data_IF_540717500730
#
_entry.id   IF_540717500730
#
_cell.length_a   1.000
_cell.length_b   1.000
_cell.length_c   1.000
_cell.angle_alpha   90.00
_cell.angle_beta   90.00
_cell.angle_gamma   90.00
#
_symmetry.space_group_name_H-M   'P 1'
#
loop_
_entity.id
_entity.type
_entity.pdbx_description
1 polymer ?
#
# COMPACT_ATOMS: atom_id res chain seq x y z
N UNK A 1 38.75 33.55 17.56
CA UNK A 1 37.64 33.62 16.88
C UNK A 1 37.04 32.26 16.93
N UNK A 2 36.80 31.30 18.16
CA UNK A 2 36.61 30.27 18.83
C UNK A 2 34.98 29.63 18.07
N UNK A 3 35.22 28.40 17.50
CA UNK A 3 34.15 27.62 16.50
C UNK A 3 33.99 27.13 17.69
N UNK A 4 33.08 27.25 19.03
CA UNK A 4 32.37 26.30 19.79
C UNK A 4 31.46 25.88 19.42
N UNK A 5 31.84 24.21 18.62
CA UNK A 5 30.92 23.34 17.92
C UNK A 5 29.91 22.82 19.28
N UNK A 6 28.23 23.00 19.10
CA UNK A 6 27.53 22.23 19.71
C UNK A 6 27.62 21.04 20.12
N UNK A 7 27.81 20.72 21.33
CA UNK A 7 27.56 19.06 22.01
C UNK A 7 26.86 18.33 21.82
N UNK A 8 25.44 18.81 20.98
CA UNK A 8 24.40 18.29 20.71
C UNK A 8 24.96 17.42 19.25
N UNK A 9 24.27 16.44 19.37
CA UNK A 9 24.13 15.95 17.90
C UNK A 9 23.29 16.05 16.82
N UNK A 10 23.34 15.41 15.45
CA UNK A 10 22.63 16.02 14.58
C UNK A 10 21.11 16.51 14.88
N UNK A 11 21.01 17.53 14.56
CA UNK A 11 19.54 18.53 14.74
C UNK A 11 19.11 18.16 13.40
N UNK A 12 17.95 18.23 12.84
CA UNK A 12 16.91 18.25 11.53
C UNK A 12 15.90 19.72 12.02
N UNK A 13 16.33 20.66 11.64
CA UNK A 13 15.34 22.08 11.55
C UNK A 13 14.11 22.24 10.26
N UNK A 14 13.07 22.30 10.19
CA UNK A 14 12.22 22.39 9.18
C UNK A 14 11.21 23.18 9.25
N UNK A 15 11.33 24.69 8.34
CA UNK A 15 10.61 25.48 8.47
C UNK A 15 9.32 25.19 7.81
N UNK A 16 8.07 24.93 8.77
CA UNK A 16 6.60 25.07 8.47
C UNK A 16 5.62 26.32 8.29
N UNK A 17 4.34 26.27 7.76
CA UNK A 17 3.61 27.36 7.25
C UNK A 17 3.56 27.54 8.51
N UNK A 18 2.97 29.50 8.16
CA UNK A 18 3.01 30.32 9.51
C UNK A 18 4.25 30.95 10.34
N UNK A 19 5.34 30.71 9.48
CA UNK A 19 6.62 31.00 10.77
C UNK A 19 6.45 29.77 11.68
N UNK A 20 6.60 28.75 11.95
CA UNK A 20 6.57 27.58 12.80
C UNK A 20 7.55 26.59 12.14
N UNK A 21 8.10 26.25 13.17
CA UNK A 21 9.22 25.37 13.00
C UNK A 21 9.10 24.07 13.94
N UNK A 22 9.63 23.06 13.07
CA UNK A 22 10.17 22.19 13.46
C UNK A 22 10.98 21.70 13.76
N UNK A 23 11.81 21.12 14.96
CA UNK A 23 13.28 20.73 15.52
C UNK A 23 13.07 19.12 15.81
N UNK A 24 13.90 18.43 14.99
CA UNK A 24 13.73 17.27 15.65
C UNK A 24 15.82 16.86 16.31
N UNK A 25 16.00 16.18 17.54
CA UNK A 25 16.62 15.57 17.53
C UNK A 25 16.73 14.62 17.77
N UNK A 26 18.49 14.13 17.12
CA UNK A 26 18.61 12.48 17.14
C UNK A 26 19.23 12.33 18.70
N UNK A 27 18.29 11.40 19.73
CA UNK A 27 18.66 11.36 20.92
C UNK A 27 19.31 10.13 20.34
N UNK A 28 20.38 9.79 21.77
CA UNK A 28 21.34 8.45 21.52
C UNK A 28 20.26 7.12 22.29
N UNK A 29 20.58 5.96 21.47
CA UNK A 29 19.88 4.58 22.04
C UNK A 29 20.37 4.50 23.71
N UNK A 30 19.19 4.04 24.33
CA UNK A 30 19.77 3.47 25.59
C UNK A 30 19.65 4.71 26.81
N UNK A 31 19.32 6.20 26.69
CA UNK A 31 19.05 7.36 27.66
C UNK A 31 17.70 6.97 28.02
N UNK A 32 17.87 7.38 29.51
CA UNK A 32 16.77 7.60 29.99
C UNK A 32 15.63 9.08 29.82
N UNK A 33 14.31 8.74 30.17
CA UNK A 33 13.60 9.52 29.73
C UNK A 33 13.56 10.80 29.79
N UNK A 34 13.70 11.12 28.64
CA UNK A 34 13.43 12.73 28.35
C UNK A 34 12.80 13.66 29.08
N UNK A 35 13.41 14.35 30.25
CA UNK A 35 12.06 15.18 30.74
C UNK A 35 11.66 16.24 30.19
N UNK A 36 10.58 17.18 30.33
CA UNK A 36 10.02 18.40 29.35
C UNK A 36 11.48 19.41 29.35
N UNK A 37 12.11 19.53 30.93
CA UNK A 37 12.84 20.43 31.51
C UNK A 37 14.18 20.09 30.32
N UNK A 38 14.49 18.99 29.99
CA UNK A 38 15.92 18.30 29.48
C UNK A 38 15.54 18.99 28.22
N UNK A 39 14.42 18.93 27.04
CA UNK A 39 13.89 19.35 25.57
C UNK A 39 13.81 20.40 25.88
N UNK A 40 13.20 21.49 26.94
CA UNK A 40 13.34 22.97 26.46
C UNK A 40 14.58 23.14 26.58
N UNK A 41 15.33 22.86 27.28
CA UNK A 41 17.01 23.03 27.68
C UNK A 41 17.61 23.02 26.23
N UNK A 42 17.73 21.67 25.51
CA UNK A 42 18.33 21.64 24.00
C UNK A 42 17.43 23.14 23.00
N UNK A 43 15.94 22.79 23.32
CA UNK A 43 15.32 23.96 22.69
C UNK A 43 16.53 24.91 22.57
N UNK A 44 16.17 26.00 23.51
CA UNK A 44 16.92 27.37 24.11
C UNK A 44 18.46 27.25 24.10
N UNK A 45 19.22 26.08 23.93
CA UNK A 45 20.57 26.07 23.31
C UNK A 45 20.74 25.76 22.26
N UNK A 46 20.00 25.19 21.32
CA UNK A 46 19.82 24.82 19.57
C UNK A 46 19.66 26.23 19.50
N UNK A 47 18.35 27.29 19.67
CA UNK A 47 18.24 28.47 19.12
C UNK A 47 19.42 29.26 19.66
N UNK A 48 19.80 29.57 20.77
CA UNK A 48 21.01 30.44 21.00
C UNK A 48 22.09 30.31 20.64
N UNK A 49 22.54 29.06 19.90
CA UNK A 49 23.80 28.91 19.05
C UNK A 49 23.28 29.39 17.87
N UNK A 50 22.22 29.33 17.16
CA UNK A 50 21.98 29.92 15.89
C UNK A 50 21.92 31.49 15.58
N UNK A 51 21.69 32.19 17.05
CA UNK A 51 21.46 33.64 17.19
C UNK A 51 22.09 34.06 18.12
N UNK A 52 23.46 33.69 18.22
CA UNK A 52 24.89 34.28 18.34
C UNK A 52 24.64 34.62 20.23
N UNK A 53 23.97 33.68 20.71
CA UNK A 53 23.91 33.30 22.52
C UNK A 53 23.16 33.96 22.51
N UNK A 54 22.15 34.70 22.00
CA UNK A 54 20.81 35.14 23.03
C UNK A 54 19.69 34.04 22.69
N UNK A 55 18.67 33.13 23.15
CA UNK A 55 17.85 32.24 22.66
C UNK A 55 16.31 33.30 22.18
N UNK A 56 15.93 33.78 20.77
CA UNK A 56 14.89 34.38 20.90
C UNK A 56 14.05 34.06 21.51
N UNK A 57 12.31 34.81 21.11
CA UNK A 57 11.57 34.54 22.06
C UNK A 57 10.79 33.71 20.90
N UNK A 58 10.59 32.95 21.11
CA UNK A 58 9.48 31.66 20.68
C UNK A 58 8.33 31.21 21.43
N UNK A 59 7.15 30.41 21.04
CA UNK A 59 6.42 30.05 21.38
C UNK A 59 5.85 28.33 21.10
N UNK A 60 5.91 27.81 22.34
CA UNK A 60 6.33 26.41 22.38
C UNK A 60 5.13 25.58 21.79
N UNK A 61 4.54 25.35 20.49
CA UNK A 61 3.66 24.45 20.13
C UNK A 61 3.38 23.22 21.29
N UNK A 62 4.66 22.59 20.33
CA UNK A 62 4.33 20.85 21.41
C UNK A 62 5.97 20.32 21.11
N UNK A 63 5.77 18.96 22.20
CA UNK A 63 6.66 18.66 22.24
C UNK A 63 6.63 17.24 22.78
N UNK A 64 7.43 16.15 22.17
CA UNK A 64 7.29 14.63 22.33
C UNK A 64 8.84 14.12 22.15
N UNK A 65 8.89 12.97 22.84
CA UNK A 65 10.07 12.17 22.66
C UNK A 65 9.16 10.72 21.90
N UNK A 66 10.06 10.50 20.81
CA UNK A 66 9.53 9.52 19.98
C UNK A 66 10.28 8.06 20.03
N UNK A 67 10.34 6.78 20.52
CA UNK A 67 11.23 5.92 20.62
C UNK A 67 10.80 5.21 19.06
N UNK A 68 11.86 5.39 18.40
CA UNK A 68 11.32 4.71 16.74
C UNK A 68 11.75 3.09 16.78
N UNK A 69 10.62 2.32 16.26
CA UNK A 69 10.45 0.40 16.68
C UNK A 69 10.65 0.06 15.04
N UNK A 70 11.42 -0.99 15.06
CA UNK A 70 11.71 -2.02 13.99
C UNK A 70 10.46 -3.32 14.37
N UNK A 71 8.92 -3.00 13.78
CA UNK A 71 8.05 -4.16 14.78
C UNK A 71 7.83 -4.71 13.54
N UNK A 72 7.22 -5.84 13.42
CA UNK A 72 6.01 -6.60 12.28
C UNK A 72 5.45 -7.76 13.58
N UNK A 73 4.54 -7.31 13.15
CA UNK A 73 3.38 -8.56 14.02
C UNK A 73 3.32 -10.03 13.00
N UNK A 74 3.36 -11.20 14.06
CA UNK A 74 3.58 -12.48 13.48
C UNK A 74 2.75 -12.69 12.57
N UNK A 75 1.25 -12.16 13.12
CA UNK A 75 0.28 -12.60 12.87
C UNK A 75 -0.77 -11.61 12.23
N UNK A 76 -1.25 -11.16 11.17
CA UNK A 76 -1.99 -9.79 11.19
C UNK A 76 -3.59 -10.18 10.82
N UNK A 77 -4.19 -11.01 10.68
CA UNK A 77 -5.20 -11.73 10.68
C UNK A 77 -5.66 -13.00 11.71
N UNK A 78 -6.66 -12.71 12.43
CA UNK A 78 -6.80 -13.78 13.76
C UNK A 78 -8.46 -14.46 13.47
N UNK A 79 -8.66 -15.08 12.67
CA UNK A 79 -10.35 -15.36 12.04
C UNK A 79 -10.86 -14.15 11.80
N UNK A 80 -11.31 -13.48 12.40
CA UNK A 80 -12.23 -11.99 12.22
C UNK A 80 -11.94 -11.08 12.75
N UNK A 81 -10.57 -10.91 13.27
CA UNK A 81 -9.75 -9.96 14.03
C UNK A 81 -8.97 -9.52 12.90
N UNK A 82 -8.82 -8.60 12.28
CA UNK A 82 -7.33 -7.89 10.95
C UNK A 82 -6.65 -6.75 11.90
N UNK A 83 -5.12 -6.94 11.73
CA UNK A 83 -4.26 -5.98 12.12
C UNK A 83 -3.41 -5.12 10.96
N UNK A 84 -3.88 -3.51 11.08
CA UNK A 84 -3.70 -2.76 9.63
C UNK A 84 -2.82 -1.47 10.16
N UNK A 85 -1.83 -1.24 9.34
CA UNK A 85 -0.79 0.00 9.84
C UNK A 85 -0.13 -0.09 11.32
N UNK A 86 -0.01 0.97 12.07
CA UNK A 86 1.05 0.67 13.39
C UNK A 86 0.80 -0.63 14.03
N UNK A 87 -0.34 -1.08 14.03
CA UNK A 87 -0.29 -2.54 15.07
C UNK A 87 -0.45 -3.50 14.14
N UNK A 88 -0.04 -3.62 12.76
CA UNK A 88 0.14 -4.44 12.25
C UNK A 88 1.96 -4.45 12.36
N UNK A 89 2.71 -3.18 12.12
CA UNK A 89 4.13 -2.92 11.30
C UNK A 89 4.43 -1.89 12.18
N UNK A 90 5.84 -1.54 12.81
CA UNK A 90 5.88 0.03 12.89
C UNK A 90 7.15 -0.12 11.72
N UNK A 91 7.38 0.90 11.00
CA UNK A 91 7.97 1.09 10.20
C UNK A 91 9.17 2.49 11.01
N UNK A 92 10.61 2.06 10.82
CA UNK A 92 11.28 3.45 11.63
C UNK A 92 11.37 4.69 10.77
N UNK A 93 11.98 5.76 11.43
CA UNK A 93 12.27 7.07 11.05
C UNK A 93 13.10 7.25 9.63
N UNK A 94 13.40 6.04 8.78
CA UNK A 94 14.53 6.25 7.58
C UNK A 94 13.83 6.36 6.49
N UNK A 95 13.44 7.34 5.96
CA UNK A 95 12.62 7.54 4.68
C UNK A 95 11.74 6.64 4.49
N UNK A 96 10.96 5.66 5.44
CA UNK A 96 9.97 4.70 5.66
C UNK A 96 8.45 5.30 5.61
N UNK A 97 7.41 5.04 4.81
CA UNK A 97 6.23 5.67 4.99
C UNK A 97 5.26 4.79 5.59
N UNK A 98 5.37 5.05 7.16
CA UNK A 98 4.45 4.55 7.43
C UNK A 98 2.98 4.62 7.70
N UNK A 99 2.72 5.88 7.62
CA UNK A 99 1.11 6.26 7.36
C UNK A 99 0.68 5.64 5.95
N UNK A 100 1.83 5.52 4.98
CA UNK A 100 1.11 5.41 3.68
C UNK A 100 1.22 3.64 3.74
N UNK A 101 2.01 3.19 4.14
CA UNK A 101 2.02 1.49 4.64
C UNK A 101 0.75 1.38 5.30
N UNK A 102 -0.01 2.19 5.82
CA UNK A 102 -1.34 1.62 6.77
C UNK A 102 -2.22 2.60 5.87
N UNK A 103 -2.41 3.07 5.12
CA UNK A 103 -3.28 2.89 4.32
C UNK A 103 -3.62 2.40 3.05
N UNK A 104 -2.05 1.81 2.40
CA UNK A 104 -2.01 0.42 1.91
C UNK A 104 -2.96 -0.70 2.27
N UNK A 105 -2.38 -0.77 3.34
CA UNK A 105 -3.28 -2.14 4.34
C UNK A 105 -4.85 -2.18 3.98
N UNK A 106 -5.36 -0.62 4.72
CA UNK A 106 -6.52 -0.69 4.43
C UNK A 106 -7.09 -0.64 3.04
N UNK A 107 -6.43 -0.29 2.09
CA UNK A 107 -7.34 -0.06 0.70
C UNK A 107 -7.22 -1.43 -0.10
N UNK A 108 -5.78 -2.67 0.63
CA UNK A 108 -6.28 -4.02 0.41
C UNK A 108 -7.20 -4.49 1.07
N UNK A 109 -6.89 -4.18 2.33
CA UNK A 109 -8.20 -5.16 3.57
C UNK A 109 -9.45 -4.58 2.37
N UNK A 110 -9.86 -3.52 2.27
CA UNK A 110 -11.57 -2.75 2.28
C UNK A 110 -12.06 -4.00 1.65
N UNK A 111 -11.75 -3.82 0.16
CA UNK A 111 -12.32 -4.84 -0.49
C UNK A 111 -12.72 -5.95 -0.23
N UNK A 112 -11.45 -6.50 0.24
CA UNK A 112 -11.78 -8.05 0.78
C UNK A 112 -13.02 -8.10 1.92
N UNK A 113 -12.81 -7.34 2.73
CA UNK A 113 -13.89 -7.39 4.15
C UNK A 113 -15.30 -6.83 3.25
N UNK A 114 -15.52 -6.20 2.06
CA UNK A 114 -16.40 -5.81 1.35
C UNK A 114 -17.29 -7.47 0.81
N UNK A 115 -16.56 -7.55 0.06
CA UNK A 115 -16.56 -8.98 -0.45
C UNK A 115 -17.24 -10.52 0.53
N UNK A 116 -16.03 -10.54 1.74
CA UNK A 116 -16.76 -11.50 2.78
C UNK A 116 -17.74 -10.54 3.23
N UNK A 117 -18.49 -9.70 3.53
CA UNK A 117 -19.22 -8.99 4.31
C UNK A 117 -20.67 -9.14 3.40
N UNK A 118 -20.69 -9.03 2.28
CA UNK A 118 -21.56 -9.41 1.18
C UNK A 118 -22.24 -10.71 0.58
N UNK A 119 -21.33 -11.08 0.47
CA UNK A 119 -21.03 -12.73 -0.46
C UNK A 119 -20.58 -13.98 0.64
N UNK A 120 -20.27 -13.55 1.43
CA UNK A 120 -19.59 -14.94 2.83
C UNK A 120 -18.60 -15.08 2.81
N UNK A 121 -17.67 -15.71 3.18
CA UNK A 121 -15.96 -15.92 3.56
C UNK A 121 -15.54 -16.49 2.39
N UNK A 122 -14.47 -15.67 1.53
CA UNK A 122 -13.44 -16.28 0.70
C UNK A 122 -11.93 -16.24 1.81
N UNK A 123 -11.94 -17.55 2.67
CA UNK A 123 -10.66 -17.73 3.30
C UNK A 123 -9.99 -17.38 2.80
N UNK A 124 -9.31 -17.58 1.42
CA UNK A 124 -8.05 -17.30 1.06
C UNK A 124 -7.89 -16.23 0.30
N UNK A 125 -9.44 -15.70 -0.15
CA UNK A 125 -9.44 -14.18 -0.09
C UNK A 125 -8.85 -13.32 1.03
N UNK A 126 -9.38 -13.65 2.07
CA UNK A 126 -8.75 -12.74 3.44
C UNK A 126 -7.62 -12.96 4.16
N UNK A 127 -7.36 -14.39 4.11
CA UNK A 127 -5.79 -14.74 4.30
C UNK A 127 -4.44 -14.16 3.22
N UNK A 128 -4.97 -13.89 2.03
CA UNK A 128 -4.09 -13.17 1.03
C UNK A 128 -3.62 -11.88 1.77
N UNK A 129 -4.30 -11.22 2.65
CA UNK A 129 -4.03 -9.79 2.76
C UNK A 129 -3.00 -9.96 4.12
N UNK A 130 -2.94 -11.07 4.50
CA UNK A 130 -0.98 -10.68 5.73
C UNK A 130 -0.03 -11.57 4.26
N UNK A 131 -0.59 -12.44 3.41
CA UNK A 131 0.50 -12.89 2.42
C UNK A 131 1.01 -12.03 1.52
N UNK A 132 -0.14 -10.83 1.16
CA UNK A 132 0.43 -9.99 -0.14
C UNK A 132 1.64 -8.43 0.62
N UNK A 133 0.54 -7.96 2.05
CA UNK A 133 1.41 -6.83 2.67
C UNK A 133 2.27 -6.73 3.32
N UNK A 134 2.10 -8.03 4.09
CA UNK A 134 3.36 -8.70 5.06
C UNK A 134 4.94 -8.73 3.81
N UNK A 135 4.57 -9.49 2.98
CA UNK A 135 5.70 -10.12 2.36
C UNK A 135 6.53 -8.60 2.34
N UNK A 136 5.67 -7.44 1.58
CA UNK A 136 6.03 -6.14 1.07
C UNK A 136 6.55 -5.25 2.35
N UNK A 137 6.01 -5.14 3.37
CA UNK A 137 6.40 -4.42 4.85
C UNK A 137 7.78 -4.79 5.40
N UNK A 138 7.70 -6.13 5.43
CA UNK A 138 9.14 -7.09 5.85
C UNK A 138 10.17 -7.11 4.77
N UNK A 139 10.16 -6.59 3.36
CA UNK A 139 11.34 -6.51 2.33
C UNK A 139 11.55 -4.85 2.58
N UNK A 140 10.88 -3.74 2.85
CA UNK A 140 11.17 -2.43 3.74
C UNK A 140 11.84 -2.53 4.53
N UNK A 141 11.61 -3.42 5.93
CA UNK A 141 12.18 -3.52 7.49
C UNK A 141 13.43 -3.59 7.00
N UNK A 142 13.75 -5.08 6.11
CA UNK A 142 15.10 -5.47 6.13
C UNK A 142 15.79 -4.30 4.86
N UNK A 143 15.52 -3.88 4.26
CA UNK A 143 16.20 -2.62 3.39
C UNK A 143 16.61 -1.45 4.65
N UNK A 144 15.61 -0.90 5.76
CA UNK A 144 15.81 0.09 6.41
C UNK A 144 16.72 -0.29 7.29
N UNK A 145 16.78 -1.57 7.92
CA UNK A 145 18.00 -2.37 8.56
C UNK A 145 19.31 -2.03 8.27
N UNK A 146 19.19 -2.55 6.81
CA UNK A 146 20.49 -2.64 6.15
C UNK A 146 20.92 -1.02 5.84
N UNK A 147 20.16 -0.18 5.37
CA UNK A 147 20.53 1.17 5.67
C UNK A 147 21.03 1.67 6.98
N UNK A 148 20.13 1.23 8.03
CA UNK A 148 20.40 2.00 9.29
C UNK A 148 22.12 2.60 9.67
N UNK A 149 22.73 1.37 9.79
CA UNK A 149 24.32 1.57 9.94
C UNK A 149 25.00 2.19 9.04
N UNK A 150 24.95 2.89 7.80
CA UNK A 150 25.13 3.78 6.93
C UNK A 150 24.95 5.38 6.57
N UNK A 151 23.84 5.41 7.77
CA UNK A 151 22.93 6.51 7.95
C UNK A 151 23.46 7.20 9.48
N UNK A 152 23.89 6.53 10.66
CA UNK A 152 24.07 6.78 11.46
C UNK A 152 25.57 6.56 11.92
N UNK A 153 26.46 5.87 10.90
CA UNK A 153 27.72 5.80 10.92
C UNK A 153 28.75 7.12 10.56
N UNK A 154 28.70 8.11 11.82
CA UNK A 154 29.95 9.00 11.85
C UNK A 154 30.93 9.57 12.95
N UNK A 155 31.13 7.54 12.98
CA UNK A 155 32.24 7.43 13.89
C UNK A 155 33.22 6.08 13.23
N UNK A 156 34.01 6.33 12.55
CA UNK A 156 35.37 5.51 12.21
C UNK A 156 35.82 5.70 10.50
N UNK A 157 36.76 5.89 10.43
CA UNK A 157 37.72 6.11 9.45
C UNK A 157 37.66 6.43 8.09
N UNK A 158 36.44 6.95 7.87
CA UNK A 158 35.95 7.11 6.72
C UNK A 158 35.22 8.75 6.26
N UNK A 159 35.54 9.77 6.81
CA UNK A 159 35.79 10.98 7.03
C UNK A 159 36.98 10.87 6.12
N UNK A 160 37.47 10.52 5.18
CA UNK A 160 38.89 10.23 4.17
C UNK A 160 38.75 9.81 2.91
N UNK A 161 37.08 9.62 2.89
CA UNK A 161 36.53 8.89 1.44
C UNK A 161 35.57 10.03 0.82
N UNK A 162 36.17 11.72 0.15
CA UNK A 162 35.21 12.49 -0.32
C UNK A 162 33.88 11.49 -0.95
N UNK A 163 32.77 11.91 -1.02
CA UNK A 163 31.54 11.30 -2.01
C UNK A 163 30.90 9.94 -1.18
N UNK A 164 30.97 9.23 -0.02
CA UNK A 164 30.37 8.56 0.72
C UNK A 164 28.91 8.77 1.31
N UNK A 165 28.90 10.06 1.65
CA UNK A 165 27.88 11.09 1.92
C UNK A 165 26.56 10.80 1.52
N UNK A 166 27.14 11.78 -0.43
CA UNK A 166 26.30 12.13 -1.35
C UNK A 166 25.55 10.60 -1.01
N UNK A 167 25.78 9.37 -1.08
CA UNK A 167 25.03 8.17 -1.18
C UNK A 167 24.10 7.86 -0.63
N UNK A 168 24.07 7.99 0.71
CA UNK A 168 23.18 8.18 1.78
C UNK A 168 22.11 8.91 1.38
N UNK A 169 22.04 10.34 1.22
CA UNK A 169 21.31 11.18 0.56
C UNK A 169 19.99 10.83 -0.07
N UNK A 170 20.65 10.06 -1.21
CA UNK A 170 20.35 9.37 -2.39
C UNK A 170 19.52 8.30 -1.76
N UNK A 171 19.75 7.03 -1.23
CA UNK A 171 19.21 6.75 -0.72
C UNK A 171 17.24 7.15 0.43
N UNK A 172 18.16 8.16 0.83
CA UNK A 172 16.44 8.51 1.62
C UNK A 172 15.88 9.68 1.00
N UNK A 173 16.45 10.19 -0.22
CA UNK A 173 15.75 10.88 -0.73
C UNK A 173 14.67 9.78 -1.91
N UNK A 174 15.55 8.65 -2.21
CA UNK A 174 14.63 8.29 -3.39
C UNK A 174 13.51 7.58 -2.26
N UNK A 175 14.12 7.23 -1.41
CA UNK A 175 12.80 6.31 -0.25
C UNK A 175 11.72 7.75 0.08
N UNK A 176 11.99 8.45 -0.09
CA UNK A 176 11.29 9.50 -0.12
C UNK A 176 9.69 10.01 -1.28
N UNK A 177 10.84 9.99 -2.41
CA UNK A 177 10.76 10.30 -3.56
C UNK A 177 9.46 8.87 -4.32
N UNK A 178 9.46 7.67 -3.20
CA UNK A 178 8.66 6.27 -3.67
C UNK A 178 9.53 5.63 -4.75
N UNK A 179 10.55 5.74 -4.53
CA UNK A 179 11.70 5.30 -5.26
C UNK A 179 12.67 3.89 -4.48
N UNK A 180 13.61 3.41 -4.99
CA UNK A 180 14.58 2.41 -4.59
C UNK A 180 13.90 1.54 -3.61
N UNK A 181 14.94 0.70 -2.97
CA UNK A 181 14.29 -0.38 -1.87
C UNK A 181 13.42 -0.17 -0.77
N UNK A 182 13.15 1.41 0.04
CA UNK A 182 12.41 2.13 0.57
C UNK A 182 11.27 2.43 0.31
N UNK A 183 11.05 2.91 -1.09
CA UNK A 183 10.19 3.87 -1.86
C UNK A 183 8.77 3.26 -2.74
N UNK A 184 9.74 1.99 -3.24
CA UNK A 184 9.27 1.97 -4.71
C UNK A 184 7.72 0.68 -3.78
N UNK A 185 7.07 1.34 -4.87
CA UNK A 185 5.58 0.14 -4.67
C UNK A 185 5.88 -1.45 -4.52
N UNK A 186 5.71 -2.09 -3.69
CA UNK A 186 6.00 -3.65 -3.89
C UNK A 186 4.98 -4.05 -4.49
N UNK A 187 4.98 -5.63 -5.15
CA UNK A 187 4.11 -6.10 -5.96
C UNK A 187 3.75 -7.48 -5.15
N UNK A 188 2.70 -7.89 -4.99
CA UNK A 188 1.72 -8.69 -4.89
C UNK A 188 2.30 -10.46 -5.87
N UNK A 189 3.81 -10.45 -5.77
CA UNK A 189 4.33 -11.60 -6.92
C UNK A 189 4.09 -12.72 -6.70
N UNK A 190 3.97 -12.97 -4.94
CA UNK A 190 3.75 -14.55 -4.35
C UNK A 190 2.59 -14.26 -3.62
N UNK A 191 1.57 -13.16 -4.66
CA UNK A 191 0.21 -13.50 -3.91
C UNK A 191 -0.50 -15.07 -4.08
N UNK A 192 -1.38 -15.68 -3.13
CA UNK A 192 -1.80 -17.21 -3.78
C UNK A 192 -3.23 -16.95 -4.66
N UNK A 193 -3.35 -15.78 -4.60
CA UNK A 193 -4.31 -15.08 -5.46
C UNK A 193 -4.17 -14.86 -7.36
N UNK A 194 -3.18 -15.00 -7.13
CA UNK A 194 -2.17 -15.42 -9.03
C UNK A 194 -2.85 -16.59 -9.42
N UNK A 195 -3.42 -16.22 -10.59
CA UNK A 195 -4.43 -17.75 -11.46
C UNK A 195 -3.03 -18.43 -11.76
N UNK A 196 -3.21 -19.85 -12.10
CA UNK A 196 -2.57 -21.00 -12.41
C UNK A 196 -2.88 -21.09 -13.99
N UNK A 197 -1.39 -20.74 -14.72
CA UNK A 197 -1.65 -21.42 -16.20
C UNK A 197 -2.66 -21.58 -16.91
N UNK A 198 -3.00 -19.82 -17.33
CA UNK A 198 -3.90 -19.48 -18.06
C UNK A 198 -3.43 -19.71 -19.71
N UNK A 199 -4.01 -20.32 -20.53
CA UNK A 199 -3.66 -20.52 -21.88
C UNK A 199 -3.42 -19.21 -22.77
N UNK A 200 -4.80 -18.39 -22.55
CA UNK A 200 -4.21 -17.19 -23.40
C UNK A 200 -3.28 -15.78 -22.36
N UNK A 201 -3.23 -16.15 -20.90
CA UNK A 201 -1.82 -15.50 -20.74
C UNK A 201 -0.82 -14.69 -21.40
N UNK A 202 -0.95 -13.10 -21.34
CA UNK A 202 0.46 -12.89 -21.81
C UNK A 202 0.91 -12.01 -21.06
N UNK A 203 2.32 -11.18 -21.47
CA UNK A 203 3.07 -10.27 -20.95
C UNK A 203 2.80 -9.11 -21.41
N UNK A 204 2.51 -8.03 -20.68
CA UNK A 204 2.47 -7.06 -21.25
C UNK A 204 3.48 -5.61 -20.03
N UNK A 205 3.33 -4.61 -20.23
CA UNK A 205 4.54 -3.68 -19.61
C UNK A 205 4.45 -3.33 -18.23
N UNK A 206 3.08 -4.04 -17.48
CA UNK A 206 2.72 -4.14 -16.26
C UNK A 206 2.73 -5.74 -15.76
N UNK A 207 3.59 -5.87 -14.53
CA UNK A 207 3.46 -7.34 -14.63
C UNK A 207 2.24 -8.03 -13.32
N UNK A 208 2.06 -9.28 -13.15
CA UNK A 208 0.69 -9.85 -12.61
C UNK A 208 1.23 -9.24 -11.26
N UNK A 209 0.55 -8.48 -10.38
CA UNK A 209 0.57 -8.49 -9.24
C UNK A 209 0.98 -7.30 -9.02
N UNK A 210 1.21 -6.27 -9.56
CA UNK A 210 1.41 -5.08 -9.45
C UNK A 210 0.52 -4.06 -9.79
N UNK A 211 0.55 -2.74 -9.38
CA UNK A 211 0.07 -1.65 -9.72
C UNK A 211 -0.63 -0.91 -11.07
N UNK A 212 -1.48 -0.91 -11.59
CA UNK A 212 -2.00 -1.05 -12.79
C UNK A 212 -1.39 0.91 -13.48
N UNK A 213 -1.13 1.08 -14.56
CA UNK A 213 -0.79 1.72 -15.22
C UNK A 213 -2.12 2.75 -15.48
N UNK A 214 -2.16 4.00 -14.80
CA UNK A 214 -3.28 4.66 -15.35
C UNK A 214 -3.38 5.20 -16.44
N UNK A 215 -4.72 4.72 -17.58
CA UNK A 215 -4.69 5.13 -18.58
C UNK A 215 -6.54 5.79 -18.66
N UNK A 216 -6.28 6.54 -19.70
CA UNK A 216 -7.70 6.77 -19.97
C UNK A 216 -8.69 5.41 -20.59
N UNK A 217 -9.81 5.67 -19.76
CA UNK A 217 -10.63 4.40 -20.29
C UNK A 217 -12.51 4.82 -20.27
N UNK A 218 -12.78 4.04 -21.23
CA UNK A 218 -14.42 4.04 -21.83
C UNK A 218 -15.06 3.20 -20.82
N UNK A 219 -15.98 3.77 -20.28
CA UNK A 219 -17.01 2.85 -19.40
C UNK A 219 -18.54 2.78 -20.21
N UNK A 220 -18.82 1.59 -19.62
CA UNK A 220 -20.25 1.21 -20.67
C UNK A 220 -21.08 2.40 -20.81
N UNK A 221 -21.30 3.32 -20.04
CA UNK A 221 -21.84 4.24 -20.12
C UNK A 221 -21.02 5.34 -21.19
N UNK A 222 -20.29 4.87 -22.03
CA UNK A 222 -19.69 5.78 -22.69
C UNK A 222 -18.96 7.09 -22.01
N UNK A 223 -18.40 7.11 -20.97
CA UNK A 223 -18.28 8.55 -20.25
C UNK A 223 -16.80 8.15 -20.11
N UNK A 224 -15.52 9.35 -20.61
CA UNK A 224 -14.36 8.81 -20.62
C UNK A 224 -13.14 9.32 -19.12
N UNK A 225 -12.95 8.42 -18.46
CA UNK A 225 -12.03 8.66 -17.58
C UNK A 225 -11.05 8.21 -16.97
N UNK A 226 -10.53 8.63 -16.31
CA UNK A 226 -9.13 7.37 -15.39
C UNK A 226 -9.00 6.13 -15.43
N UNK A 227 -8.54 5.67 -15.26
CA UNK A 227 -9.01 3.77 -15.15
C UNK A 227 -8.73 4.03 -13.81
N UNK A 228 -7.82 4.97 -12.70
CA UNK A 228 -8.02 4.92 -11.04
C UNK A 228 -9.11 5.47 -10.62
N UNK A 229 -9.73 6.17 -11.48
CA UNK A 229 -11.23 6.88 -10.49
C UNK A 229 -12.35 5.23 -11.29
N UNK A 230 -12.57 4.47 -10.98
CA UNK A 230 -13.14 2.93 -11.44
C UNK A 230 -12.39 2.24 -10.41
N UNK A 231 -11.15 2.24 -9.37
CA UNK A 231 -10.89 1.41 -8.43
C UNK A 231 -11.62 2.13 -7.15
N UNK A 232 -11.30 0.97 -6.60
CA UNK A 232 -12.37 0.99 -5.10
C UNK A 232 -13.69 1.24 -4.99
N UNK A 233 -14.07 0.41 -6.32
CA UNK A 233 -15.61 0.90 -6.06
C UNK A 233 -16.20 -0.82 -5.73
N UNK A 234 -15.41 -1.83 -5.23
CA UNK A 234 -15.85 -3.40 -4.88
C UNK A 234 -16.04 -3.67 -6.01
N UNK A 235 -15.45 -3.65 -7.33
CA UNK A 235 -15.98 -4.56 -8.64
C UNK A 235 -14.43 -4.77 -9.24
N UNK A 236 -14.19 -5.71 -9.85
CA UNK A 236 -13.21 -6.24 -10.91
C UNK A 236 -13.43 -5.47 -12.01
N UNK A 237 -12.39 -5.25 -12.29
CA UNK A 237 -12.39 -4.44 -13.81
C UNK A 237 -11.80 -4.75 -15.11
N UNK A 238 -12.43 -5.46 -15.65
CA UNK A 238 -12.51 -5.76 -16.94
C UNK A 238 -11.90 -5.43 -18.09
N UNK A 239 -10.56 -4.60 -18.30
CA UNK A 239 -10.13 -3.41 -19.41
C UNK A 239 -9.25 -4.16 -20.78
N UNK A 240 -10.77 -4.19 -22.16
CA UNK A 240 -10.16 -4.41 -23.07
C UNK A 240 -9.18 -3.48 -23.76
N UNK A 241 -8.13 -3.61 -24.21
CA UNK A 241 -7.38 -2.60 -25.22
C UNK A 241 -8.10 -3.09 -26.66
N UNK A 242 -8.78 -1.31 -26.84
CA UNK A 242 -9.25 -1.73 -28.53
C UNK A 242 -8.72 -0.53 -28.93
N UNK A 243 -7.89 -0.18 -30.58
CA UNK A 243 -7.34 0.80 -30.77
C UNK A 243 -8.42 1.29 -31.52
N UNK A 244 -8.51 3.07 -31.94
CA UNK A 244 -9.53 3.13 -32.94
C UNK A 244 -10.80 3.03 -32.35
N UNK A 245 -10.81 3.18 -30.92
CA UNK A 245 -12.29 3.37 -30.28
C UNK A 245 -12.75 4.94 -30.20
N UNK A 246 -11.93 5.57 -30.49
CA UNK A 246 -12.19 7.14 -30.96
C UNK A 246 -12.93 7.74 -31.89
N UNK A 247 -13.15 6.42 -32.52
CA UNK A 247 -13.89 7.05 -33.89
C UNK A 247 -15.73 6.35 -33.63
N UNK A 248 -15.98 5.72 -33.00
CA UNK A 248 -16.63 4.48 -32.61
C UNK A 248 -17.98 5.58 -31.89
N UNK A 249 -19.40 5.95 -32.44
CA UNK A 249 -20.07 6.26 -32.41
C UNK A 249 -20.67 5.91 -30.58
N UNK A 250 -21.17 6.63 -29.65
CA UNK A 250 -21.24 5.94 -28.33
C UNK A 250 -22.30 4.92 -28.09
N UNK A 251 -23.05 5.16 -28.68
CA UNK A 251 -24.03 4.23 -28.73
C UNK A 251 -24.05 2.38 -29.49
N UNK A 252 -22.57 2.28 -29.95
CA UNK A 252 -22.48 1.62 -31.08
C UNK A 252 -21.17 0.42 -30.48
N UNK A 253 -20.91 0.89 -29.79
CA UNK A 253 -19.30 -0.07 -29.51
C UNK A 253 -19.43 -1.55 -28.60
N UNK A 254 -19.97 -1.16 -27.61
CA UNK A 254 -20.53 -2.68 -26.88
C UNK A 254 -21.12 -3.54 -27.87
N UNK A 255 -21.85 -3.08 -29.20
CA UNK A 255 -22.58 -4.15 -30.43
C UNK A 255 -21.41 -4.84 -31.34
N UNK A 256 -19.86 -3.90 -31.57
CA UNK A 256 -19.48 -4.55 -32.76
C UNK A 256 -18.05 -5.08 -32.21
N UNK A 257 -18.21 -6.07 -32.80
CA UNK A 257 -16.54 -6.53 -33.10
C UNK A 257 -16.52 -7.86 -32.12
N UNK A 258 -15.51 -7.79 -30.65
CA UNK A 258 -14.96 -8.87 -30.33
C UNK A 258 -15.79 -8.37 -28.68
N UNK A 259 -16.57 -7.06 -28.76
CA UNK A 259 -17.36 -6.66 -27.79
C UNK A 259 -18.59 -7.08 -26.90
N UNK A 260 -19.25 -7.98 -28.09
CA UNK A 260 -20.53 -8.23 -27.45
C UNK A 260 -20.34 -10.22 -26.83
N UNK A 261 -19.45 -10.73 -26.98
CA UNK A 261 -18.89 -11.73 -26.45
C UNK A 261 -18.11 -11.37 -25.12
N UNK A 262 -17.04 -9.88 -24.90
CA UNK A 262 -16.68 -10.15 -23.61
C UNK A 262 -17.57 -9.14 -22.48
N UNK A 263 -18.70 -8.65 -23.11
CA UNK A 263 -19.73 -7.99 -22.12
C UNK A 263 -20.45 -8.92 -21.77
N UNK A 264 -20.80 -10.13 -22.25
CA UNK A 264 -21.53 -11.23 -22.07
C UNK A 264 -20.53 -12.60 -20.91
N UNK A 265 -19.32 -12.29 -21.09
CA UNK A 265 -18.26 -12.59 -20.21
C UNK A 265 -18.20 -12.21 -19.03
N UNK A 266 -18.15 -10.96 -18.56
CA UNK A 266 -17.77 -10.09 -18.12
C UNK A 266 -19.43 -10.07 -17.07
N UNK A 267 -20.46 -10.35 -17.45
CA UNK A 267 -21.69 -9.97 -16.99
C UNK A 267 -22.25 -11.60 -16.55
N UNK A 268 -21.60 -12.68 -16.93
CA UNK A 268 -21.48 -13.82 -16.37
C UNK A 268 -20.65 -13.71 -15.21
N UNK A 269 -19.86 -13.28 -14.64
CA UNK A 269 -18.90 -13.18 -13.90
C UNK A 269 -19.85 -13.56 -12.30
N UNK A 270 -19.81 -14.43 -11.21
CA UNK A 270 -20.15 -14.34 -9.80
C UNK A 270 -20.35 -12.89 -8.99
N UNK A 271 -19.23 -12.34 -9.21
CA UNK A 271 -18.96 -10.98 -8.48
C UNK A 271 -18.88 -10.07 -9.42
N UNK A 272 -19.47 -8.73 -8.88
CA UNK A 272 -19.69 -7.77 -9.55
C UNK A 272 -17.74 -7.06 -10.52
N UNK A 273 -18.59 -6.91 -11.75
CA UNK A 273 -17.30 -6.74 -12.37
C UNK A 273 -18.00 -5.67 -13.61
N UNK A 274 -16.72 -5.07 -13.88
CA UNK A 274 -16.75 -3.50 -14.81
C UNK A 274 -16.21 -3.78 -15.87
N UNK A 275 -16.93 -3.60 -17.22
CA UNK A 275 -16.06 -3.72 -18.20
C UNK A 275 -15.75 -2.06 -18.70
N UNK A 276 -14.44 -1.80 -19.32
CA UNK A 276 -13.69 -0.71 -19.63
C UNK A 276 -13.09 -1.04 -21.04
N UNK A 277 -13.04 -0.09 -21.50
CA UNK A 277 -12.20 -0.18 -22.82
C UNK A 277 -11.14 1.27 -22.77
N UNK A 278 -10.15 0.55 -23.57
CA UNK A 278 -8.75 1.41 -23.52
C UNK A 278 -8.50 1.71 -24.92
N UNK A 279 -7.98 2.99 -25.63
CA UNK A 279 -7.39 2.74 -26.99
C UNK A 279 -6.00 2.32 -26.51
N UNK A 280 -5.40 2.04 -25.59
CA UNK A 280 -4.21 1.87 -25.27
C UNK A 280 -3.22 1.41 -24.18
N UNK A 281 -2.32 0.62 -23.88
CA UNK A 281 -1.91 0.03 -22.49
C UNK A 281 -0.32 -0.04 -22.85
N UNK A 282 0.83 0.14 -21.58
CA UNK A 282 1.78 0.23 -21.72
C UNK A 282 1.90 -1.42 -22.40
N UNK A 283 2.90 -1.85 -23.29
CA UNK A 283 3.25 -3.22 -23.49
C UNK A 283 2.12 -4.11 -23.91
N UNK A 284 0.78 -4.02 -24.08
CA UNK A 284 -0.36 -4.63 -24.56
C UNK A 284 -0.70 -4.54 -25.66
N UNK A 285 -0.82 -5.43 -26.43
CA UNK A 285 -1.48 -5.80 -27.54
C UNK A 285 -3.17 -5.38 -28.24
N UNK A 286 -3.14 -4.55 -28.95
CA UNK A 286 -4.84 -4.84 -29.68
C UNK A 286 -5.44 -5.82 -29.03
N UNK A 287 -6.86 -5.98 -28.74
CA UNK A 287 -7.37 -6.85 -28.53
C UNK A 287 -7.11 -7.99 -27.09
N UNK A 288 -6.22 -7.16 -25.95
CA UNK A 288 -5.97 -7.85 -24.80
C UNK A 288 -6.44 -7.31 -24.14
N UNK A 289 -7.11 -8.45 -23.22
CA UNK A 289 -7.95 -8.49 -21.73
C UNK A 289 -7.47 -8.25 -20.92
N UNK A 290 -7.31 -6.91 -19.89
CA UNK A 290 -6.69 -6.88 -18.60
C UNK A 290 -7.88 -7.15 -16.95
N UNK A 291 -7.51 -7.97 -16.50
CA UNK A 291 -8.48 -8.15 -15.40
C UNK A 291 -7.51 -7.76 -14.12
N UNK A 292 -7.91 -6.73 -13.45
CA UNK A 292 -7.97 -5.82 -12.55
C UNK A 292 -8.89 -6.06 -11.25
N UNK A 293 -8.24 -5.88 -9.89
CA UNK A 293 -8.72 -6.34 -9.26
C UNK A 293 -9.08 -4.66 -8.14
N UNK A 294 -9.84 -4.54 -7.39
CA UNK A 294 -10.41 -3.38 -7.17
C UNK A 294 -9.48 -2.26 -6.22
N UNK A 295 -8.29 -2.71 -5.85
CA UNK A 295 -6.78 -2.28 -5.05
C UNK A 295 -5.75 -1.99 -6.74
N UNK A 296 -6.72 -2.02 -7.49
CA UNK A 296 -5.79 -1.78 -8.52
C UNK A 296 -4.54 -2.80 -9.36
N UNK A 297 -4.54 -3.77 -8.07
CA UNK A 297 -3.51 -4.47 -8.93
C UNK A 297 -3.97 -5.56 -10.15
N UNK A 298 -2.91 -5.37 -10.83
CA UNK A 298 -3.10 -6.47 -12.20
C UNK A 298 -3.01 -7.98 -11.64
N UNK A 299 -4.15 -8.79 -12.34
CA UNK A 299 -4.49 -10.43 -11.69
C UNK A 299 -3.95 -10.82 -12.87
N UNK A 300 -4.23 -10.60 -14.13
CA UNK A 300 -3.44 -11.30 -15.77
C UNK A 300 -4.08 -10.09 -16.72
N UNK A 301 -3.28 -11.00 -17.84
CA UNK A 301 -3.86 -9.94 -18.90
C UNK A 301 -3.65 -11.49 -20.03
N UNK A 302 -4.96 -11.23 -20.91
CA UNK A 302 -5.17 -12.16 -21.93
C UNK A 302 -5.25 -11.55 -23.18
N UNK A 303 -4.64 -12.93 -24.27
CA UNK A 303 -4.82 -12.21 -26.16
C UNK A 303 -6.27 -12.75 -25.93
N UNK A 304 -7.40 -12.04 -26.61
CA UNK A 304 -8.49 -11.93 -27.31
C UNK A 304 -9.40 -12.10 -25.70
N UNK A 305 -10.73 -12.44 -26.14
CA UNK A 305 -11.80 -12.84 -25.09
C UNK A 305 -12.30 -14.14 -25.06
N UNK A 306 -11.54 -15.00 -23.96
CA UNK A 306 -11.59 -16.08 -23.63
C UNK A 306 -12.11 -16.69 -22.14
N UNK A 307 -13.36 -16.65 -22.65
CA UNK A 307 -14.49 -16.85 -21.20
C UNK A 307 -13.45 -17.46 -19.80
N UNK A 308 -13.19 -18.80 -20.52
CA UNK A 308 -12.81 -19.58 -19.66
C UNK A 308 -11.65 -19.38 -18.45
N UNK A 309 -10.63 -18.49 -19.32
CA UNK A 309 -9.22 -18.07 -18.64
C UNK A 309 -10.05 -16.86 -17.69
N UNK A 310 -10.85 -15.90 -18.27
CA UNK A 310 -11.14 -14.95 -17.33
C UNK A 310 -12.10 -15.26 -16.60
N UNK A 311 -12.60 -16.36 -16.33
CA UNK A 311 -13.74 -16.97 -15.44
C UNK A 311 -12.30 -17.47 -14.20
N UNK A 312 -11.35 -18.07 -14.64
CA UNK A 312 -10.55 -19.22 -13.70
C UNK A 312 -9.81 -17.95 -13.13
N UNK A 313 -9.36 -16.41 -13.82
CA UNK A 313 -8.98 -15.56 -13.06
C UNK A 313 -9.38 -14.89 -12.75
N UNK A 314 -10.99 -14.30 -12.62
CA UNK A 314 -11.64 -13.76 -11.30
C UNK A 314 -11.95 -14.97 -10.58
N UNK A 315 -12.23 -16.08 -10.68
CA UNK A 315 -12.21 -17.10 -8.97
C UNK A 315 -10.89 -16.84 -8.45
N UNK A 316 -9.91 -17.16 -8.98
CA UNK A 316 -8.52 -17.00 -8.42
C UNK A 316 -8.26 -15.55 -7.96
N UNK A 317 -8.61 -14.62 -8.25
CA UNK A 317 -8.53 -12.78 -7.54
C UNK A 317 -9.57 -13.28 -6.54
N UNK A 318 -10.62 -14.06 -6.32
CA UNK A 318 -10.75 -13.78 -5.34
C UNK A 318 -11.22 -15.32 -4.43
N UNK A 319 -10.13 -15.73 -4.45
CA UNK A 319 -9.39 -16.98 -3.39
C UNK A 319 -10.43 -18.34 -4.08
N UNK A 320 -11.20 -18.79 -4.69
CA UNK A 320 -11.59 -19.85 -4.96
C UNK A 320 -13.14 -19.30 -4.61
N UNK A 321 -14.22 -20.38 -4.51
CA UNK A 321 -15.12 -20.73 -4.32
C UNK A 321 -15.37 -20.37 -2.50
N UNK A 322 -16.36 -19.56 -2.20
CA UNK A 322 -16.70 -19.28 -0.91
C UNK A 322 -16.68 -20.64 -0.28
N UNK A 323 -16.64 -20.65 1.11
CA UNK A 323 -16.47 -22.22 2.05
C UNK A 323 -17.95 -21.88 2.53
N UNK A 324 -18.35 -22.55 1.91
CA UNK A 324 -19.66 -23.00 3.23
C UNK A 324 -19.67 -23.14 5.17
N UNK A 325 -19.71 -22.32 5.63
CA UNK A 325 -19.82 -22.56 7.21
C UNK A 325 -19.92 -24.17 7.62
N UNK A 326 -19.07 -25.03 7.61
CA UNK A 326 -19.41 -26.12 8.14
C UNK A 326 -19.48 -25.84 9.28
N UNK A 327 -20.77 -26.06 9.91
CA UNK A 327 -21.61 -26.00 11.24
C UNK A 327 -21.09 -27.49 11.83
N UNK A 328 -19.67 -27.47 12.46
CA UNK A 328 -19.24 -28.72 13.16
C UNK A 328 -20.13 -28.76 14.65
N UNK A 329 -21.41 -28.78 14.37
CA UNK A 329 -21.78 -29.63 15.69
C UNK A 329 -20.54 -30.45 16.27
N UNK A 330 -20.03 -29.33 17.37
CA UNK A 330 -19.88 -29.95 18.88
C UNK A 330 -20.50 -29.88 19.59
N UNK A 331 -21.32 -30.75 19.96
CA UNK A 331 -22.95 -30.90 21.16
C UNK A 331 -22.24 -30.33 22.58
N UNK A 332 -22.51 -29.27 22.86
CA UNK A 332 -22.49 -29.16 24.88
C UNK A 332 -23.84 -28.67 24.93
N UNK A 333 -25.03 -28.83 25.69
CA UNK A 333 -26.12 -28.55 25.81
C UNK A 333 -25.92 -27.38 26.81
N UNK A 334 -26.95 -26.04 26.48
CA UNK A 334 -27.74 -25.42 27.74
C UNK A 334 -28.16 -24.22 26.66
N UNK A 335 -30.03 -23.86 26.74
CA UNK A 335 -30.41 -22.93 27.11
C UNK A 335 -31.02 -21.80 25.93
N UNK A 336 -32.08 -21.80 26.02
CA UNK A 336 -32.53 -20.70 24.90
C UNK A 336 -32.42 -19.38 25.08
N UNK A 337 -32.07 -18.53 24.34
CA UNK A 337 -31.93 -16.90 24.47
C UNK A 337 -32.14 -16.54 22.73
N UNK A 338 -32.78 -16.04 22.65
CA UNK A 338 -32.97 -15.19 21.04
C UNK A 338 -32.18 -14.42 21.42
N UNK A 339 -30.96 -13.76 20.27
CA UNK A 339 -30.50 -12.44 20.15
C UNK A 339 -29.74 -12.66 18.69
N UNK A 340 -30.32 -11.33 18.01
CA UNK A 340 -29.71 -11.00 16.97
C UNK A 340 -28.23 -10.81 16.90
N UNK A 341 -27.02 -11.85 16.47
CA UNK A 341 -26.28 -11.65 16.67
C UNK A 341 -24.98 -11.12 15.63
N UNK A 342 -25.10 -9.31 15.90
CA UNK A 342 -24.54 -9.04 14.78
C UNK A 342 -22.69 -9.30 14.77
N UNK A 343 -22.85 -9.63 13.50
CA UNK A 343 -21.75 -10.04 12.74
C UNK A 343 -20.71 -8.88 13.27
N UNK A 344 -19.63 -9.08 14.28
CA UNK A 344 -18.40 -7.88 13.76
C UNK A 344 -17.33 -8.48 13.44
N UNK A 345 -16.58 -7.55 12.35
CA UNK A 345 -15.47 -8.02 12.09
C UNK A 345 -14.65 -6.42 12.55
N UNK A 346 -13.78 -6.96 13.43
CA UNK A 346 -13.13 -5.84 14.31
C UNK A 346 -11.62 -5.90 13.56
N UNK A 347 -11.13 -4.12 12.73
CA UNK A 347 -10.09 -3.89 12.47
C UNK A 347 -9.62 -2.74 13.42
N UNK A 348 -8.29 -3.07 13.75
CA UNK A 348 -7.47 -2.47 14.75
C UNK A 348 -6.60 -1.80 14.18
N UNK A 349 -6.44 -0.39 14.35
CA UNK A 349 -5.63 0.91 13.62
C UNK A 349 -5.38 1.76 14.67
N UNK A 350 -3.36 1.42 14.93
CA UNK A 350 -3.28 2.40 15.63
C UNK A 350 -2.66 3.78 15.38
N UNK A 351 -3.02 5.10 15.95
CA UNK A 351 -2.39 6.32 15.21
C UNK A 351 -1.24 6.78 16.10
#
# INVERSE_FOLDING_TARGET
>A
MAYVRPPAGEISARPLPDGVWRLDWLLPPGKDLVTPELLLGRVRETLAGWTGGQTPPYELLDTGVHTVHHRLARRWRAHRVFLAGDAAHLLGALGTHGLEEGLRDADNLAWKLALAWHHGPHEALLDSYQTERRAIVSARLRAADQALPLVRGGGGLRSYVPGSARGNDTLLTDGHLGRGALGTPGTYAASPLTPGGLEGAVSIGTAPGSVVTDVRVTAEDGTFVRLRDRLGRGALLAVLIAPGTGVWERRHWVSAGIMPRLAAAVSALPHRAELLVAESYPGAAAHTVLLVRPDGHLVTALSGVRPADLYAAAEAALGGPATAEVTAEAGAEAGPGLAERHHAVHMVMLS
#
